data_IF_024170636049
#
_entry.id   IF_024170636049
#
_cell.length_a   1.000
_cell.length_b   1.000
_cell.length_c   1.000
_cell.angle_alpha   90.00
_cell.angle_beta   90.00
_cell.angle_gamma   90.00
#
_symmetry.space_group_name_H-M   'P 1'
#
loop_
_entity.id
_entity.type
_entity.pdbx_description
1 polymer ?
#
# COMPACT_ATOMS: atom_id res chain seq x y z
N UNK A 1 -1.15 33.50 7.63
CA UNK A 1 -0.69 34.00 9.07
C UNK A 1 -1.09 33.53 10.12
N UNK A 2 -2.61 33.80 10.30
CA UNK A 2 -4.01 33.96 11.87
C UNK A 2 -3.92 32.69 11.97
N UNK A 3 -3.68 31.59 11.21
CA UNK A 3 -3.74 29.50 11.29
C UNK A 3 -2.30 29.56 11.87
N UNK A 4 -1.25 30.15 11.56
CA UNK A 4 0.03 29.29 12.09
C UNK A 4 0.15 30.03 13.06
N UNK A 5 -0.17 31.04 13.52
CA UNK A 5 -0.13 31.63 15.43
C UNK A 5 -1.45 30.88 15.81
N UNK A 6 -2.65 30.34 15.22
CA UNK A 6 -3.06 29.46 16.33
C UNK A 6 -2.95 28.31 16.59
N UNK A 7 -2.53 27.65 15.82
CA UNK A 7 -1.39 26.18 16.11
C UNK A 7 -0.05 26.38 17.09
N UNK A 8 0.12 27.58 17.10
CA UNK A 8 1.85 27.88 17.83
C UNK A 8 1.07 28.72 18.96
N UNK A 9 -0.17 28.86 19.35
CA UNK A 9 -0.50 29.57 20.55
C UNK A 9 0.60 29.75 21.31
N UNK A 10 1.02 28.57 22.31
CA UNK A 10 1.89 28.53 23.27
C UNK A 10 3.25 28.96 23.06
N UNK A 11 3.87 28.76 22.05
CA UNK A 11 5.01 29.58 21.49
C UNK A 11 4.98 31.46 21.60
N UNK A 12 3.70 31.69 20.70
CA UNK A 12 3.35 33.30 21.34
C UNK A 12 3.56 33.52 22.70
N UNK A 13 3.03 33.00 23.60
CA UNK A 13 2.89 33.25 25.01
C UNK A 13 4.03 33.17 25.78
N UNK A 14 4.95 31.98 25.23
CA UNK A 14 6.30 31.83 25.70
C UNK A 14 7.13 33.34 25.51
N UNK A 15 6.85 33.90 23.75
CA UNK A 15 7.96 34.99 23.35
C UNK A 15 7.35 36.50 24.32
N UNK A 16 5.84 36.54 24.59
CA UNK A 16 5.47 37.39 25.04
C UNK A 16 5.34 37.07 26.80
N UNK A 17 5.83 36.01 27.63
CA UNK A 17 6.71 36.25 28.38
C UNK A 17 8.34 36.40 28.87
N UNK A 18 8.85 35.58 27.48
CA UNK A 18 10.06 35.87 27.40
C UNK A 18 10.46 37.86 27.49
N UNK A 19 9.37 38.20 26.45
CA UNK A 19 10.34 40.35 26.68
C UNK A 19 9.39 40.42 27.78
N UNK A 20 8.34 40.04 28.55
CA UNK A 20 8.18 40.41 29.63
C UNK A 20 8.85 40.59 31.15
N UNK A 21 9.86 39.17 30.86
CA UNK A 21 10.93 38.95 31.66
C UNK A 21 11.83 40.10 31.92
N UNK A 22 12.33 39.92 30.25
CA UNK A 22 13.38 40.83 29.98
C UNK A 22 13.10 42.24 30.63
N UNK A 23 12.17 42.89 30.58
CA UNK A 23 11.51 44.09 30.31
C UNK A 23 11.17 44.34 32.29
N UNK A 24 11.27 43.47 32.94
CA UNK A 24 10.90 43.07 34.45
C UNK A 24 12.65 43.26 34.97
N UNK A 25 13.56 42.72 34.25
CA UNK A 25 15.15 42.81 34.56
C UNK A 25 15.46 43.75 34.42
N UNK A 26 15.00 44.76 33.37
CA UNK A 26 15.58 45.89 33.05
C UNK A 26 14.76 47.01 34.00
N UNK A 27 13.61 46.72 34.55
CA UNK A 27 12.75 47.79 35.71
C UNK A 27 12.90 47.88 36.97
N UNK A 28 13.82 46.16 37.31
CA UNK A 28 13.95 46.54 38.53
C UNK A 28 15.59 46.51 39.23
N UNK A 29 16.10 47.07 37.94
CA UNK A 29 17.55 47.90 38.38
C UNK A 29 17.33 49.10 38.62
N UNK A 30 17.28 49.44 39.74
CA UNK A 30 17.50 51.45 40.18
C UNK A 30 19.09 51.61 39.54
N UNK A 31 19.32 52.78 39.36
CA UNK A 31 20.67 52.80 38.39
C UNK A 31 21.25 52.71 38.26
N UNK A 32 21.92 51.95 37.08
CA UNK A 32 23.15 51.01 37.45
C UNK A 32 24.68 52.03 37.01
N UNK A 33 25.13 52.38 37.95
CA UNK A 33 26.20 52.47 37.98
C UNK A 33 27.26 51.90 36.85
N UNK A 34 27.61 52.49 35.61
CA UNK A 34 27.99 51.47 34.56
C UNK A 34 29.62 51.10 35.23
N UNK A 35 29.47 50.18 36.10
CA UNK A 35 30.73 49.29 36.75
C UNK A 35 30.66 48.18 36.69
N UNK A 36 31.17 46.57 36.01
CA UNK A 36 31.08 45.39 35.51
C UNK A 36 29.96 44.92 35.94
N UNK A 37 28.71 44.63 36.64
CA UNK A 37 27.59 44.41 36.92
C UNK A 37 26.45 43.82 36.38
N UNK A 38 26.36 45.24 35.33
CA UNK A 38 25.34 45.34 34.37
C UNK A 38 25.84 44.16 33.20
N UNK A 39 26.56 44.49 32.75
CA UNK A 39 27.50 43.77 31.49
C UNK A 39 27.43 42.23 31.39
N UNK A 40 27.64 42.00 32.96
CA UNK A 40 27.51 40.46 33.32
C UNK A 40 26.36 40.07 32.97
N UNK A 41 24.94 40.96 33.80
CA UNK A 41 23.62 40.61 33.83
C UNK A 41 22.95 40.39 32.14
N UNK A 42 23.56 41.15 31.44
CA UNK A 42 23.25 40.92 30.14
C UNK A 42 23.69 39.86 29.23
N UNK A 43 25.29 39.18 29.29
CA UNK A 43 25.62 38.58 28.72
C UNK A 43 25.09 37.14 29.15
N UNK A 44 24.46 36.90 30.53
CA UNK A 44 24.09 35.94 30.92
C UNK A 44 22.40 35.97 30.77
N UNK A 45 21.35 37.00 30.44
CA UNK A 45 20.49 36.76 29.73
C UNK A 45 20.20 36.23 28.34
N UNK A 46 21.45 36.75 27.59
CA UNK A 46 21.15 36.52 26.42
C UNK A 46 21.94 35.29 26.41
N UNK A 47 23.07 34.41 26.89
CA UNK A 47 23.09 33.06 26.86
C UNK A 47 21.93 31.88 27.33
N UNK A 48 21.10 32.51 28.23
CA UNK A 48 19.85 32.26 28.74
C UNK A 48 18.71 31.38 27.52
N UNK A 49 18.95 32.84 26.40
CA UNK A 49 17.74 32.91 25.58
C UNK A 49 18.85 31.95 24.21
N UNK A 50 19.80 31.69 23.87
CA UNK A 50 20.62 31.00 23.31
C UNK A 50 20.61 29.91 23.66
N UNK A 51 20.67 29.03 24.72
CA UNK A 51 20.13 27.87 25.09
C UNK A 51 19.32 27.36 25.68
N UNK A 52 17.69 28.09 25.10
CA UNK A 52 16.57 27.84 25.21
C UNK A 52 16.12 27.62 23.92
N UNK A 53 16.82 28.58 22.87
CA UNK A 53 16.88 28.03 21.36
C UNK A 53 17.75 26.87 20.85
N UNK A 54 18.24 26.80 21.41
CA UNK A 54 18.96 25.32 21.35
C UNK A 54 18.68 24.08 21.31
N UNK A 55 18.03 24.33 22.95
CA UNK A 55 17.14 22.89 23.31
C UNK A 55 15.90 22.96 22.44
N UNK A 56 15.28 24.06 22.12
CA UNK A 56 13.78 24.00 21.26
C UNK A 56 14.00 23.39 20.17
N UNK A 57 15.36 24.05 19.28
CA UNK A 57 15.79 23.12 17.75
C UNK A 57 16.13 22.03 17.86
N UNK A 58 16.96 21.44 19.28
CA UNK A 58 16.81 20.10 19.33
C UNK A 58 15.62 18.81 19.39
N UNK A 59 14.37 19.61 19.76
CA UNK A 59 13.56 19.05 20.32
C UNK A 59 12.80 18.93 19.22
N UNK A 60 12.58 19.84 18.51
CA UNK A 60 11.57 20.47 16.94
C UNK A 60 12.31 19.29 15.73
N UNK A 61 13.99 19.12 16.17
CA UNK A 61 14.42 18.06 15.34
C UNK A 61 14.04 16.96 15.38
N UNK A 62 14.03 16.15 16.87
CA UNK A 62 13.77 15.05 17.46
C UNK A 62 12.49 14.86 16.86
N UNK A 63 11.38 15.99 17.40
CA UNK A 63 9.96 15.17 16.50
C UNK A 63 9.75 15.25 15.21
N UNK A 64 10.32 16.21 14.59
CA UNK A 64 10.63 16.14 13.11
C UNK A 64 10.92 14.90 12.41
N UNK A 65 12.36 13.83 12.88
CA UNK A 65 12.94 12.92 12.61
C UNK A 65 11.54 11.79 13.39
N UNK A 66 11.28 11.92 13.93
CA UNK A 66 9.97 10.88 14.81
C UNK A 66 8.86 10.58 13.43
N UNK A 67 8.16 11.80 13.09
CA UNK A 67 7.55 11.39 12.18
C UNK A 67 7.94 11.54 10.80
N UNK A 68 8.94 11.93 10.75
CA UNK A 68 9.93 10.83 9.20
C UNK A 68 9.71 9.67 9.25
N UNK A 69 10.52 9.43 10.02
CA UNK A 69 10.73 7.92 10.78
C UNK A 69 9.56 6.98 10.39
N UNK A 70 8.62 7.48 11.23
CA UNK A 70 7.02 7.15 11.34
C UNK A 70 6.55 6.87 10.02
N UNK A 71 6.42 7.95 9.38
CA UNK A 71 6.19 7.91 7.54
C UNK A 71 6.57 6.86 6.86
N UNK A 72 8.01 6.63 7.42
CA UNK A 72 9.18 5.63 6.27
C UNK A 72 8.49 4.24 6.50
N UNK A 73 8.18 4.28 8.69
CA UNK A 73 7.89 2.63 8.81
C UNK A 73 6.82 2.58 8.35
N UNK A 74 5.68 3.37 8.28
CA UNK A 74 4.42 2.96 7.99
C UNK A 74 4.31 3.00 5.92
N UNK A 75 5.53 3.32 5.37
CA UNK A 75 5.56 3.28 3.69
C UNK A 75 5.82 1.93 3.75
N UNK A 76 6.78 1.62 3.77
CA UNK A 76 7.67 -0.07 3.88
C UNK A 76 6.74 -1.16 4.83
N UNK A 77 6.22 -1.02 5.64
CA UNK A 77 4.93 -1.98 5.83
C UNK A 77 3.93 -1.83 5.37
N UNK A 78 3.18 -1.28 4.67
CA UNK A 78 2.26 -1.06 3.64
C UNK A 78 2.86 -1.79 2.77
N UNK A 79 3.73 -1.48 1.62
CA UNK A 79 4.89 -2.08 0.51
C UNK A 79 4.60 -3.61 1.01
N UNK A 80 5.62 -4.06 2.36
CA UNK A 80 5.72 -5.17 2.98
C UNK A 80 4.78 -6.01 2.92
N UNK A 81 3.34 -5.59 3.35
CA UNK A 81 2.37 -6.67 3.22
C UNK A 81 1.80 -6.67 1.60
N UNK A 82 1.90 -5.45 0.85
CA UNK A 82 1.41 -5.80 -0.38
C UNK A 82 2.29 -6.99 -1.11
N UNK A 83 3.33 -6.87 -1.20
CA UNK A 83 4.56 -8.06 -1.85
C UNK A 83 4.23 -9.40 -0.66
N UNK A 84 4.58 -9.09 0.16
CA UNK A 84 3.95 -10.49 1.11
C UNK A 84 2.55 -10.80 -0.11
N UNK A 85 1.26 -10.23 0.08
CA UNK A 85 0.25 -10.82 -0.19
C UNK A 85 0.00 -11.38 -1.55
N UNK A 86 0.51 -10.38 -2.37
CA UNK A 86 1.27 -10.94 -3.81
C UNK A 86 1.57 -12.48 -3.95
N UNK A 87 3.04 -12.18 -3.18
CA UNK A 87 3.83 -13.30 -3.02
C UNK A 87 3.27 -14.88 -2.67
N UNK A 88 2.03 -14.63 -1.68
CA UNK A 88 1.33 -15.45 -0.66
C UNK A 88 0.18 -16.38 -1.93
N UNK A 89 -0.64 -15.30 -2.77
CA UNK A 89 -1.55 -15.57 -4.22
C UNK A 89 -0.76 -16.14 -4.81
N UNK A 90 0.49 -16.04 -5.33
CA UNK A 90 1.52 -16.20 -6.59
C UNK A 90 1.57 -17.62 -6.01
N UNK A 91 1.88 -18.21 -5.18
CA UNK A 91 2.46 -19.39 -3.99
C UNK A 91 0.86 -20.35 -4.04
N UNK A 92 -0.43 -20.26 -3.69
CA UNK A 92 -1.50 -20.53 -3.86
C UNK A 92 -1.56 -20.81 -5.21
N UNK A 93 -1.55 -20.05 -6.27
CA UNK A 93 -1.62 -20.40 -7.75
C UNK A 93 -1.16 -21.19 -7.96
N UNK A 94 0.22 -21.36 -7.52
CA UNK A 94 1.26 -22.50 -8.12
C UNK A 94 0.87 -24.29 -7.46
N UNK A 95 -0.31 -23.86 -6.24
CA UNK A 95 -0.42 -25.40 -5.78
C UNK A 95 -1.99 -25.55 -6.80
N UNK A 96 -2.90 -24.35 -6.51
CA UNK A 96 -4.29 -25.10 -7.34
C UNK A 96 -3.88 -25.14 -9.14
N UNK A 97 -2.95 -24.68 -9.81
CA UNK A 97 -2.60 -25.23 -11.16
C UNK A 97 -2.38 -26.60 -11.02
N UNK A 98 -1.33 -26.98 -10.12
CA UNK A 98 -1.71 -28.71 -10.18
C UNK A 98 -2.79 -29.42 -9.68
N UNK A 99 -3.12 -28.95 -8.81
CA UNK A 99 -4.52 -29.62 -8.43
C UNK A 99 -5.16 -29.43 -9.99
N UNK A 100 -5.92 -28.28 -10.44
CA UNK A 100 -6.82 -27.93 -11.34
C UNK A 100 -6.35 -29.31 -12.74
N UNK A 101 -5.11 -29.69 -12.13
CA UNK A 101 -4.11 -30.55 -13.60
C UNK A 101 -4.46 -31.65 -13.41
N UNK A 102 -4.41 -32.63 -11.86
CA UNK A 102 -4.61 -33.68 -11.53
C UNK A 102 -5.95 -33.95 -11.63
N UNK A 103 -7.09 -32.57 -11.23
CA UNK A 103 -8.33 -32.98 -11.31
C UNK A 103 -9.38 -33.58 -12.97
N UNK A 104 -8.25 -32.40 -13.75
CA UNK A 104 -8.95 -32.87 -14.92
C UNK A 104 -8.18 -34.23 -15.84
N UNK A 105 -6.78 -34.42 -15.04
CA UNK A 105 -6.63 -35.88 -15.69
C UNK A 105 -7.68 -37.10 -15.06
N UNK A 106 -7.98 -37.05 -13.75
CA UNK A 106 -8.91 -37.59 -12.89
C UNK A 106 -10.19 -37.94 -13.46
N UNK A 107 -10.60 -37.01 -14.51
CA UNK A 107 -11.64 -36.59 -14.74
C UNK A 107 -13.35 -35.77 -13.82
N UNK A 108 -12.34 -35.66 -12.81
CA UNK A 108 -13.12 -34.97 -11.64
C UNK A 108 -13.75 -33.74 -12.17
N UNK A 109 -14.72 -33.66 -12.97
CA UNK A 109 -15.36 -32.42 -13.44
C UNK A 109 -15.79 -31.03 -12.55
N UNK A 110 -16.18 -31.75 -11.61
CA UNK A 110 -16.60 -30.59 -10.83
C UNK A 110 -15.53 -29.62 -9.91
N UNK A 111 -14.62 -30.97 -9.55
CA UNK A 111 -13.22 -30.12 -8.85
C UNK A 111 -12.65 -29.16 -9.68
N UNK A 112 -12.19 -29.89 -10.84
CA UNK A 112 -11.82 -28.94 -11.96
C UNK A 112 -12.48 -27.85 -12.36
N UNK A 113 -13.86 -27.69 -12.41
CA UNK A 113 -14.33 -26.46 -12.54
C UNK A 113 -14.36 -25.42 -11.37
N UNK A 114 -13.94 -25.81 -9.74
CA UNK A 114 -14.30 -25.15 -8.64
C UNK A 114 -12.29 -24.57 -8.86
N UNK A 115 -11.58 -25.55 -8.85
CA UNK A 115 -9.94 -25.17 -9.32
C UNK A 115 -9.50 -24.28 -10.64
N UNK A 116 -10.27 -23.77 -11.47
CA UNK A 116 -10.70 -22.73 -12.16
C UNK A 116 -10.96 -21.82 -11.63
N UNK A 117 -12.68 -21.97 -10.88
CA UNK A 117 -12.80 -20.56 -10.55
C UNK A 117 -11.38 -19.45 -9.55
N UNK A 118 -11.16 -20.76 -8.56
CA UNK A 118 -9.66 -20.45 -7.84
C UNK A 118 -8.58 -19.82 -8.50
N UNK A 119 -7.99 -20.23 -9.84
CA UNK A 119 -6.81 -19.97 -10.34
C UNK A 119 -7.62 -18.78 -11.53
N UNK A 120 -8.38 -18.61 -11.83
CA UNK A 120 -8.98 -17.02 -12.73
C UNK A 120 -9.15 -15.91 -11.18
N UNK A 121 -9.67 -16.29 -9.97
CA UNK A 121 -9.50 -15.14 -8.84
C UNK A 121 -8.38 -14.74 -8.54
N UNK A 122 -7.06 -16.11 -8.29
CA UNK A 122 -5.83 -15.34 -8.26
C UNK A 122 -5.40 -14.59 -9.50
N UNK A 123 -5.44 -14.88 -10.62
CA UNK A 123 -5.18 -14.25 -11.96
C UNK A 123 -5.29 -12.67 -12.06
N UNK A 124 -7.18 -12.26 -11.40
CA UNK A 124 -7.70 -11.60 -11.50
C UNK A 124 -6.92 -10.37 -10.34
N UNK A 125 -6.81 -11.58 -9.32
CA UNK A 125 -6.09 -10.37 -7.95
C UNK A 125 -4.69 -9.40 -8.47
N UNK A 126 -4.02 -10.28 -8.84
CA UNK A 126 -2.64 -10.19 -9.59
C UNK A 126 -2.11 -9.76 -10.61
N UNK A 127 -3.61 -9.71 -11.28
CA UNK A 127 -3.21 -9.09 -12.95
C UNK A 127 -1.96 -9.48 -14.06
N UNK A 128 -1.32 -10.92 -13.73
CA UNK A 128 -0.29 -11.21 -14.81
C UNK A 128 -0.90 -11.91 -15.25
N UNK A 129 -0.69 -11.52 -16.50
CA UNK A 129 -1.39 -12.30 -18.28
C UNK A 129 -0.56 -13.32 -18.19
N UNK A 130 0.88 -13.34 -18.11
CA UNK A 130 1.27 -15.07 -18.00
C UNK A 130 1.10 -15.78 -17.25
N UNK A 131 0.04 -15.86 -15.80
CA UNK A 131 -0.53 -16.54 -15.26
C UNK A 131 -1.98 -16.77 -15.90
N UNK A 132 -2.63 -15.83 -16.22
CA UNK A 132 -3.58 -15.89 -17.13
C UNK A 132 -3.52 -16.58 -18.55
N UNK A 133 -2.64 -16.81 -19.36
CA UNK A 133 -2.12 -17.65 -20.57
C UNK A 133 -2.16 -18.85 -20.23
N UNK A 134 -1.65 -19.13 -18.95
CA UNK A 134 -1.44 -20.48 -18.01
C UNK A 134 -2.57 -21.21 -17.90
N UNK A 135 -3.86 -20.53 -17.34
CA UNK A 135 -5.21 -21.08 -16.67
C UNK A 135 -5.76 -21.49 -18.36
N UNK A 136 -5.61 -20.45 -19.32
CA UNK A 136 -6.26 -20.83 -20.62
C UNK A 136 -5.60 -22.13 -21.36
N UNK A 137 -4.05 -22.24 -20.94
CA UNK A 137 -3.72 -23.23 -21.25
C UNK A 137 -3.94 -24.47 -21.03
N UNK A 138 -4.23 -24.87 -19.61
CA UNK A 138 -4.98 -25.91 -18.88
C UNK A 138 -6.53 -26.41 -19.50
N UNK A 139 -6.99 -24.96 -19.78
CA UNK A 139 -8.39 -25.44 -20.03
C UNK A 139 -8.67 -26.01 -21.24
N UNK A 140 -7.71 -25.62 -22.45
CA UNK A 140 -7.39 -26.10 -23.66
C UNK A 140 -7.15 -27.31 -23.87
N UNK A 141 -6.11 -27.44 -22.73
CA UNK A 141 -5.73 -29.08 -22.98
C UNK A 141 -6.79 -30.19 -22.36
N UNK A 142 -7.20 -30.10 -21.23
CA UNK A 142 -8.59 -30.21 -20.46
C UNK A 142 -9.64 -30.52 -21.44
N UNK A 143 -9.75 -29.70 -22.38
CA UNK A 143 -11.28 -29.67 -23.71
C UNK A 143 -9.98 -30.83 -24.80
N UNK A 144 -9.04 -30.24 -25.05
CA UNK A 144 -8.82 -31.22 -26.06
C UNK A 144 -8.13 -32.54 -26.03
N UNK A 145 -7.97 -32.77 -24.74
CA UNK A 145 -7.89 -34.27 -24.01
C UNK A 145 -9.17 -35.50 -24.01
N UNK A 146 -10.08 -34.51 -23.47
CA UNK A 146 -10.99 -35.20 -22.59
C UNK A 146 -12.26 -34.68 -23.16
N UNK A 147 -12.25 -33.78 -23.85
CA UNK A 147 -13.60 -32.81 -24.14
C UNK A 147 -14.72 -32.72 -23.18
N UNK A 148 -13.81 -31.91 -22.11
CA UNK A 148 -14.38 -31.58 -20.95
C UNK A 148 -15.62 -30.51 -20.65
N UNK A 149 -15.53 -30.00 -22.04
CA UNK A 149 -17.45 -29.09 -22.50
C UNK A 149 -18.10 -29.63 -22.49
N UNK A 150 -18.69 -30.71 -23.61
CA UNK A 150 -19.32 -31.50 -23.69
C UNK A 150 -19.66 -32.47 -22.63
N UNK A 151 -19.02 -32.72 -21.14
CA UNK A 151 -19.35 -33.23 -20.15
C UNK A 151 -20.21 -32.31 -19.28
N UNK A 152 -20.16 -30.74 -19.60
CA UNK A 152 -20.99 -30.13 -18.95
C UNK A 152 -22.82 -29.77 -18.78
N UNK A 153 -23.35 -29.01 -17.89
CA UNK A 153 -24.74 -28.97 -18.05
C UNK A 153 -24.99 -27.51 -18.62
N UNK A 154 -25.58 -26.89 -19.22
CA UNK A 154 -25.38 -25.69 -20.05
C UNK A 154 -25.65 -24.18 -18.80
N UNK A 155 -25.77 -24.55 -17.40
CA UNK A 155 -25.86 -23.43 -16.64
C UNK A 155 -23.83 -23.66 -16.26
N UNK A 156 -23.32 -24.47 -16.21
CA UNK A 156 -21.77 -25.13 -16.14
C UNK A 156 -21.36 -24.20 -17.20
N UNK A 157 -21.60 -24.48 -18.47
CA UNK A 157 -21.06 -24.24 -19.45
C UNK A 157 -20.88 -22.51 -19.92
N UNK A 158 -22.68 -22.08 -19.50
CA UNK A 158 -21.79 -20.13 -19.48
C UNK A 158 -21.63 -19.98 -18.37
N UNK A 159 -21.03 -20.83 -17.35
CA UNK A 159 -20.24 -20.38 -16.16
C UNK A 159 -18.71 -20.24 -16.88
N UNK A 160 -18.11 -21.36 -17.65
CA UNK A 160 -17.06 -21.16 -18.52
C UNK A 160 -17.25 -20.09 -19.74
N UNK A 161 -17.86 -19.82 -20.12
CA UNK A 161 -17.90 -18.38 -21.05
C UNK A 161 -17.49 -17.48 -20.46
N UNK A 162 -18.33 -17.27 -19.15
CA UNK A 162 -17.92 -16.14 -18.36
C UNK A 162 -16.40 -15.64 -17.65
N UNK A 163 -16.11 -17.01 -17.42
CA UNK A 163 -14.69 -17.14 -17.09
C UNK A 163 -13.52 -17.14 -18.28
N UNK A 164 -14.09 -17.63 -19.79
CA UNK A 164 -13.08 -17.47 -20.44
C UNK A 164 -13.05 -16.08 -20.88
N UNK A 165 -14.13 -15.52 -20.73
CA UNK A 165 -14.43 -13.75 -21.07
C UNK A 165 -13.31 -13.17 -19.75
N UNK A 166 -13.26 -13.71 -18.81
CA UNK A 166 -12.84 -12.95 -17.76
C UNK A 166 -11.33 -12.93 -17.84
N UNK A 167 -10.57 -14.29 -18.48
CA UNK A 167 -9.27 -14.51 -18.53
C UNK A 167 -8.85 -13.97 -20.24
N UNK A 168 -9.66 -14.03 -20.89
CA UNK A 168 -9.19 -13.02 -22.27
C UNK A 168 -8.98 -11.43 -22.35
N UNK A 169 -9.58 -10.47 -20.67
CA UNK A 169 -9.83 -9.28 -20.37
C UNK A 169 -7.92 -9.03 -19.18
N UNK A 170 -7.19 -10.27 -19.58
CA UNK A 170 -5.74 -9.98 -18.71
C UNK A 170 -4.82 -10.72 -19.68
N UNK A 171 -5.46 -11.61 -20.29
CA UNK A 171 -4.43 -12.43 -21.03
C UNK A 171 -3.74 -11.40 -22.29
N UNK A 172 -2.13 -11.33 -22.59
CA UNK A 172 -1.67 -10.90 -23.79
C UNK A 172 -1.41 -11.58 -24.90
N UNK A 173 -1.70 -13.46 -24.72
CA UNK A 173 -2.04 -13.88 -25.98
C UNK A 173 -3.54 -14.02 -27.05
N UNK A 174 -3.06 -14.53 -28.18
CA UNK A 174 -4.34 -14.41 -28.82
C UNK A 174 -5.72 -15.65 -28.17
N UNK A 175 -6.57 -14.85 -27.92
CA UNK A 175 -7.63 -15.77 -26.97
C UNK A 175 -8.48 -16.65 -28.39
N UNK A 176 -8.12 -16.77 -29.88
CA UNK A 176 -9.16 -17.50 -30.48
C UNK A 176 -9.17 -18.94 -30.30
N UNK A 177 -7.98 -19.41 -29.97
CA UNK A 177 -8.16 -20.99 -29.35
C UNK A 177 -9.20 -21.10 -28.48
N UNK A 178 -8.99 -20.42 -27.48
CA UNK A 178 -9.99 -20.51 -26.20
C UNK A 178 -11.68 -19.93 -27.11
N UNK A 179 -11.94 -18.97 -27.65
CA UNK A 179 -13.14 -18.68 -28.22
C UNK A 179 -13.98 -19.80 -29.37
N UNK A 180 -12.54 -20.86 -30.07
CA UNK A 180 -13.56 -21.71 -30.87
C UNK A 180 -13.57 -22.65 -30.30
N UNK A 181 -12.54 -23.29 -29.40
CA UNK A 181 -13.02 -24.47 -28.83
C UNK A 181 -14.26 -24.43 -27.63
N UNK A 182 -14.39 -23.05 -26.76
CA UNK A 182 -15.64 -23.14 -26.14
C UNK A 182 -16.91 -22.45 -26.73
N UNK A 183 -16.80 -22.07 -28.34
CA UNK A 183 -18.06 -21.65 -29.18
C UNK A 183 -18.19 -20.46 -28.38
N UNK A 184 -17.34 -19.32 -27.89
CA UNK A 184 -18.04 -18.75 -27.15
C UNK A 184 -18.44 -17.35 -27.84
N UNK A 185 -18.18 -17.21 -29.28
CA UNK A 185 -18.17 -16.87 -30.30
C UNK A 185 -20.23 -16.49 -31.00
N UNK A 186 -20.45 -17.95 -30.74
CA UNK A 186 -21.39 -18.42 -31.56
C UNK A 186 -22.99 -18.12 -30.20
N UNK A 187 -22.87 -17.69 -29.23
CA UNK A 187 -23.67 -16.96 -28.19
C UNK A 187 -24.23 -15.64 -28.20
N UNK A 188 -23.78 -15.26 -29.46
CA UNK A 188 -24.00 -13.55 -29.80
C UNK A 188 -24.73 -13.38 -31.38
N UNK A 189 -25.11 -14.52 -31.80
CA UNK A 189 -26.00 -14.20 -32.82
C UNK A 189 -27.49 -14.82 -32.68
#
# INVERSE_FOLDING_TARGET
MIEWIKRNGISCIAIFLAIGAICLSAIRIDPIDFNNGSMVSFVVGLMGICATIMVASQIMGLRFSETQVRSMLNKEADKLRKESYNSMIAGLFEVEVLAAINSYERQEWKRFMTDIDLLISYVSDLGESQKANRVAKILIEAEISFRFYEHLLEDEKKHIHDNVWKLTKIMDDKPNDLFTLFKVLKATQ
#
